data_IF_355748314217
#
_entry.id   IF_355748314217
#
_cell.length_a   1.000
_cell.length_b   1.000
_cell.length_c   1.000
_cell.angle_alpha   90.00
_cell.angle_beta   90.00
_cell.angle_gamma   90.00
#
_symmetry.space_group_name_H-M   'P 1'
#
loop_
_entity.id
_entity.type
_entity.pdbx_description
1 polymer ?
#
# COMPACT_ATOMS: atom_id res chain seq x y z
N UNK A 1 16.39 0.82 -6.07
CA UNK A 1 16.19 1.58 -4.44
C UNK A 1 18.19 2.42 -4.47
N UNK A 2 19.17 1.93 -4.05
CA UNK A 2 20.12 2.03 -3.97
C UNK A 2 20.86 3.25 -4.61
N UNK A 3 20.59 3.13 -6.29
CA UNK A 3 20.99 4.31 -7.33
C UNK A 3 20.13 5.32 -7.23
N UNK A 4 18.60 5.21 -7.55
CA UNK A 4 17.60 6.54 -7.35
C UNK A 4 17.76 7.42 -6.32
N UNK A 5 18.03 6.47 -4.67
CA UNK A 5 17.96 6.75 -3.66
C UNK A 5 18.43 8.80 -3.56
N UNK A 6 20.08 8.68 -3.74
CA UNK A 6 20.66 10.18 -3.77
C UNK A 6 19.56 11.03 -5.05
N UNK A 7 19.51 10.89 -5.70
CA UNK A 7 18.96 11.11 -6.94
C UNK A 7 17.29 12.16 -6.25
N UNK A 8 16.51 11.21 -5.66
CA UNK A 8 15.23 11.59 -5.14
C UNK A 8 15.55 12.03 -4.19
N UNK A 9 16.67 12.08 -3.09
CA UNK A 9 17.15 12.89 -2.06
C UNK A 9 17.40 14.33 -2.49
N UNK A 10 18.10 14.39 -3.39
CA UNK A 10 18.15 15.95 -3.98
C UNK A 10 16.95 16.90 -3.92
N UNK A 11 16.03 15.84 -4.83
CA UNK A 11 14.80 16.56 -4.59
C UNK A 11 14.09 16.78 -3.76
N UNK A 12 13.94 15.68 -2.38
CA UNK A 12 13.35 15.80 -1.69
C UNK A 12 14.10 16.72 -0.68
N UNK A 13 14.98 17.65 -0.69
CA UNK A 13 15.58 18.38 0.32
C UNK A 13 15.46 19.60 -0.17
N UNK A 14 14.49 19.97 -1.30
CA UNK A 14 13.91 20.91 -2.27
C UNK A 14 11.91 21.10 -1.43
N UNK A 15 11.52 20.14 -0.69
CA UNK A 15 10.35 20.03 -0.42
C UNK A 15 10.10 20.72 0.67
N UNK A 16 9.09 21.98 0.95
CA UNK A 16 9.01 22.47 1.94
C UNK A 16 7.60 21.83 2.56
N UNK A 17 6.79 22.53 3.62
CA UNK A 17 5.64 21.99 4.26
C UNK A 17 4.23 21.91 3.34
N UNK A 18 4.69 22.93 2.13
CA UNK A 18 3.78 23.23 1.05
C UNK A 18 3.60 21.77 0.41
N UNK A 19 4.52 21.22 -0.08
CA UNK A 19 4.89 20.18 -1.12
C UNK A 19 4.68 19.05 -0.99
N UNK A 20 5.04 18.70 0.90
CA UNK A 20 4.35 17.72 1.68
C UNK A 20 3.05 17.33 1.95
N UNK A 21 2.40 18.08 2.15
CA UNK A 21 1.23 18.52 2.25
C UNK A 21 0.50 17.90 0.76
N UNK A 22 0.45 18.23 -0.06
CA UNK A 22 0.38 18.24 -1.23
C UNK A 22 0.95 16.60 -1.95
N UNK A 23 1.73 16.48 -1.44
CA UNK A 23 1.94 14.49 -1.55
C UNK A 23 1.22 13.61 -1.38
N UNK A 24 1.43 14.12 0.31
CA UNK A 24 0.11 13.58 1.09
C UNK A 24 -1.09 13.35 0.38
N UNK A 25 -1.79 14.12 0.22
CA UNK A 25 -3.01 14.55 -0.78
C UNK A 25 -3.19 13.96 -2.25
N UNK A 26 -1.78 13.51 -3.08
CA UNK A 26 -1.73 13.02 -4.23
C UNK A 26 -1.47 11.77 -3.43
N UNK A 27 -0.86 11.14 -2.79
CA UNK A 27 -0.80 9.67 -2.63
C UNK A 27 -2.03 9.29 -2.20
N UNK A 28 -3.11 9.75 -1.44
CA UNK A 28 -4.41 9.20 -1.33
C UNK A 28 -5.48 9.91 -2.48
N UNK A 29 -5.30 10.85 -3.67
CA UNK A 29 -6.13 10.57 -4.58
C UNK A 29 -5.61 9.77 -5.47
N UNK A 30 -4.73 9.72 -5.65
CA UNK A 30 -3.97 8.26 -6.92
C UNK A 30 -4.57 7.19 -6.43
N UNK A 31 -4.10 7.05 -5.03
CA UNK A 31 -4.55 5.31 -4.65
C UNK A 31 -5.87 5.04 -5.09
N UNK A 32 -6.67 6.52 -4.91
CA UNK A 32 -8.42 6.44 -4.80
C UNK A 32 -8.62 5.74 -6.51
N UNK A 33 -7.93 6.47 -7.52
CA UNK A 33 -8.38 6.35 -8.93
C UNK A 33 -7.26 5.26 -9.40
N UNK A 34 -6.21 4.30 -9.08
CA UNK A 34 -5.74 3.35 -9.14
C UNK A 34 -6.70 1.70 -8.75
N UNK A 35 -7.30 2.15 -8.23
CA UNK A 35 -7.92 0.91 -7.37
C UNK A 35 -8.62 0.53 -8.39
N UNK A 36 -8.31 -0.61 -9.08
CA UNK A 36 -8.87 -1.76 -9.92
C UNK A 36 -10.57 -2.13 -9.64
N UNK A 37 -10.97 -2.76 -8.24
CA UNK A 37 -12.64 -3.56 -8.24
C UNK A 37 -13.59 -1.79 -8.17
N UNK A 38 -13.00 -0.95 -7.62
CA UNK A 38 -13.94 -0.31 -7.32
C UNK A 38 -14.12 1.37 -7.72
N UNK A 39 -15.29 1.84 -7.87
CA UNK A 39 -15.28 3.31 -8.46
C UNK A 39 -14.25 4.34 -7.88
N UNK A 40 -13.04 4.97 -8.67
CA UNK A 40 -12.30 5.88 -7.75
C UNK A 40 -13.34 6.84 -6.51
N UNK A 41 -14.25 7.31 -6.88
CA UNK A 41 -15.31 7.78 -5.72
C UNK A 41 -14.77 7.13 -4.34
N UNK A 42 -15.07 5.72 -4.56
CA UNK A 42 -15.24 5.04 -2.95
C UNK A 42 -13.79 5.05 -2.46
N UNK A 43 -12.63 4.92 -3.81
CA UNK A 43 -11.22 5.18 -3.31
C UNK A 43 -11.24 6.65 -2.45
N UNK A 44 -11.51 7.92 -3.11
CA UNK A 44 -11.48 9.07 -2.48
C UNK A 44 -11.93 9.04 -0.77
N UNK A 45 -13.56 8.57 -1.18
CA UNK A 45 -13.93 8.61 -0.12
C UNK A 45 -13.40 7.84 1.35
N UNK A 46 -13.17 6.29 1.15
CA UNK A 46 -12.62 5.40 1.89
C UNK A 46 -10.82 6.32 2.54
N UNK A 47 -10.21 7.12 1.12
CA UNK A 47 -8.75 7.69 1.90
C UNK A 47 -9.21 9.02 2.70
N UNK A 48 -10.72 9.36 2.97
CA UNK A 48 -10.73 10.65 3.50
C UNK A 48 -11.41 10.10 4.95
N UNK A 49 -11.96 9.20 4.72
CA UNK A 49 -12.36 8.48 6.21
C UNK A 49 -10.95 8.10 6.76
N UNK A 50 -9.85 7.73 6.40
CA UNK A 50 -8.44 6.97 7.35
C UNK A 50 -7.72 8.68 7.23
N UNK A 51 -8.18 9.83 6.66
CA UNK A 51 -7.71 11.10 6.81
C UNK A 51 -8.24 11.48 8.14
N UNK A 52 -9.93 11.22 8.26
CA UNK A 52 -10.38 11.81 9.67
C UNK A 52 -10.25 10.61 10.85
N UNK A 53 -9.92 9.66 10.30
CA UNK A 53 -9.55 8.53 11.48
C UNK A 53 -7.77 9.12 11.86
N UNK A 54 -6.90 9.46 11.52
CA UNK A 54 -6.21 10.11 11.90
C UNK A 54 -6.28 11.30 12.42
N UNK A 55 -7.25 12.12 12.52
CA UNK A 55 -7.63 13.28 13.51
C UNK A 55 -7.57 13.03 14.79
N UNK A 56 -8.10 11.72 14.98
CA UNK A 56 -8.29 11.52 16.79
C UNK A 56 -7.00 11.24 17.83
N UNK A 57 -6.85 12.04 18.51
CA UNK A 57 -5.66 12.31 19.12
C UNK A 57 -5.33 13.69 19.67
N UNK A 58 -4.44 13.89 20.29
CA UNK A 58 -4.00 15.07 20.92
C UNK A 58 -3.27 15.89 19.59
N UNK A 59 -3.91 17.21 19.03
CA UNK A 59 -3.00 17.89 18.24
C UNK A 59 -1.26 18.20 18.01
N UNK A 60 -0.72 17.58 17.30
CA UNK A 60 0.71 17.73 17.41
C UNK A 60 1.63 19.33 17.67
N UNK A 61 0.65 20.40 17.26
CA UNK A 61 0.49 21.71 17.38
C UNK A 61 0.13 22.93 18.23
N UNK A 62 -1.49 22.13 18.65
CA UNK A 62 -1.47 23.12 19.72
C UNK A 62 -1.96 22.27 21.09
N UNK A 63 -1.59 21.29 20.77
CA UNK A 63 -1.95 19.95 22.20
C UNK A 63 -3.39 19.71 22.42
N UNK A 64 -4.12 20.24 22.00
CA UNK A 64 -5.63 20.18 21.78
C UNK A 64 -6.07 19.16 21.09
N UNK A 65 -7.26 18.11 22.74
CA UNK A 65 -8.03 17.10 21.94
C UNK A 65 -8.69 17.10 20.86
N UNK A 66 -8.58 16.05 20.09
CA UNK A 66 -9.72 16.14 19.29
C UNK A 66 -10.51 14.61 19.20
N UNK A 67 -11.37 14.68 18.81
CA UNK A 67 -12.23 13.33 18.66
C UNK A 67 -12.11 12.96 19.74
N UNK A 68 -11.77 12.73 21.23
CA UNK A 68 -11.34 11.50 22.22
C UNK A 68 -12.31 11.35 22.92
N UNK A 69 -13.03 10.46 22.69
CA UNK A 69 -14.09 10.06 23.48
C UNK A 69 -14.02 8.79 24.32
N UNK A 70 -12.55 8.22 24.40
CA UNK A 70 -11.87 7.13 25.54
C UNK A 70 -10.86 7.99 25.43
N UNK A 71 -10.50 8.07 26.98
CA UNK A 71 -9.17 8.23 27.44
C UNK A 71 -7.88 7.91 26.93
N UNK A 72 -7.85 6.52 26.36
CA UNK A 72 -7.07 5.66 26.05
C UNK A 72 -6.98 6.12 24.14
N UNK A 73 -7.70 6.98 23.41
CA UNK A 73 -7.18 7.72 22.21
C UNK A 73 -6.69 8.88 22.45
N UNK A 74 -6.09 9.00 23.48
CA UNK A 74 -4.89 10.71 23.87
C UNK A 74 -3.73 10.61 22.73
N UNK A 75 -3.52 9.05 22.74
CA UNK A 75 -2.29 9.00 21.62
C UNK A 75 -2.54 8.76 20.45
N UNK A 76 -4.17 8.74 19.87
CA UNK A 76 -4.35 8.22 18.49
C UNK A 76 -4.93 7.01 18.14
N UNK A 77 -5.04 7.04 17.37
CA UNK A 77 -5.35 5.81 16.60
C UNK A 77 -3.96 4.56 16.37
N UNK A 78 -3.58 4.19 16.90
CA UNK A 78 -2.28 2.98 16.74
C UNK A 78 -2.70 2.54 15.60
N UNK A 79 -1.59 2.80 14.26
CA UNK A 79 -1.52 2.30 13.31
C UNK A 79 -1.60 0.41 12.69
N UNK A 80 -0.52 0.00 13.90
CA UNK A 80 -0.22 -1.48 13.60
C UNK A 80 -1.85 -2.03 13.78
N UNK A 81 -2.25 -1.86 15.05
CA UNK A 81 -3.63 -2.58 15.63
C UNK A 81 -4.67 -2.36 14.48
N UNK A 82 -4.79 -1.35 13.91
CA UNK A 82 -5.65 -0.90 13.11
C UNK A 82 -5.59 -1.37 11.77
N UNK A 83 -3.69 -1.53 10.93
CA UNK A 83 -3.87 -2.37 9.78
C UNK A 83 -3.99 -3.83 10.42
N UNK A 84 -3.72 -4.28 11.56
CA UNK A 84 -4.34 -5.82 11.95
C UNK A 84 -5.36 -5.99 11.70
N UNK A 85 -6.44 -5.05 12.13
CA UNK A 85 -7.48 -5.47 12.21
C UNK A 85 -8.55 -5.40 10.58
N UNK A 86 -7.94 -4.29 10.25
CA UNK A 86 -8.29 -3.83 8.68
C UNK A 86 -8.16 -5.26 7.55
N UNK A 87 -7.21 -5.73 7.46
CA UNK A 87 -6.98 -6.20 6.65
C UNK A 87 -6.73 -7.88 7.20
N UNK A 88 -6.50 -8.26 8.84
CA UNK A 88 -6.61 -9.77 9.19
C UNK A 88 -7.37 -10.00 9.70
N UNK A 89 -8.02 -9.30 10.48
CA UNK A 89 -9.71 -9.63 11.11
C UNK A 89 -10.34 -9.50 10.34
N UNK A 90 -10.54 -8.77 9.18
CA UNK A 90 -11.85 -8.32 8.04
C UNK A 90 -11.55 -9.89 7.15
N UNK A 91 -10.56 -9.68 6.96
CA UNK A 91 -10.23 -11.15 5.94
C UNK A 91 -10.93 -12.16 6.94
N UNK A 92 -10.48 -11.99 7.59
CA UNK A 92 -11.17 -13.64 8.71
C UNK A 92 -12.67 -13.72 8.59
N UNK A 93 -13.63 -12.74 8.67
CA UNK A 93 -14.74 -12.62 8.36
C UNK A 93 -15.33 -12.76 7.21
N UNK A 94 -14.71 -12.15 5.99
CA UNK A 94 -15.32 -12.13 4.91
C UNK A 94 -15.02 -14.07 4.49
N UNK A 95 -13.80 -14.88 5.01
CA UNK A 95 -13.67 -15.87 4.44
C UNK A 95 -14.79 -17.24 5.04
N UNK A 96 -15.08 -16.35 6.99
CA UNK A 96 -16.34 -17.44 7.09
C UNK A 96 -16.84 -17.13 7.00
N UNK A 97 -17.73 -15.98 5.97
CA UNK A 97 -18.78 -15.65 5.36
C UNK A 97 -19.09 -16.58 3.80
N UNK A 98 -17.73 -16.76 3.52
CA UNK A 98 -17.71 -17.56 1.95
C UNK A 98 -17.99 -19.01 2.39
N UNK A 99 -18.81 -19.61 1.75
CA UNK A 99 -19.42 -21.08 1.91
C UNK A 99 -18.71 -22.01 0.81
N UNK A 100 -18.07 -21.26 -0.20
CA UNK A 100 -17.47 -21.79 -1.49
C UNK A 100 -16.27 -22.88 -0.94
N UNK A 101 -16.62 -24.54 -1.21
CA UNK A 101 -15.33 -25.11 -1.22
C UNK A 101 -14.26 -24.83 -1.77
N UNK A 102 -13.06 -24.39 -1.37
CA UNK A 102 -12.00 -24.11 -1.29
C UNK A 102 -11.00 -25.87 -2.12
N UNK A 103 -11.10 -26.04 -2.89
CA UNK A 103 -10.37 -27.32 -3.48
C UNK A 103 -9.10 -26.92 -3.99
N UNK A 104 -7.68 -27.13 -3.40
CA UNK A 104 -6.39 -27.02 -4.10
C UNK A 104 -6.10 -28.34 -4.64
N UNK A 105 -5.51 -28.50 -5.71
CA UNK A 105 -4.83 -29.54 -6.32
C UNK A 105 -3.02 -29.59 -5.85
N UNK A 106 -3.19 -30.47 -4.92
CA UNK A 106 -2.05 -30.78 -4.77
C UNK A 106 -0.81 -31.40 -5.84
N UNK A 107 -0.95 -32.00 -7.12
CA UNK A 107 -0.84 -32.61 -7.94
C UNK A 107 0.37 -31.57 -8.04
N UNK A 108 1.77 -31.24 -7.99
CA UNK A 108 2.78 -30.40 -8.25
C UNK A 108 3.58 -30.77 -8.98
N UNK A 109 3.95 -30.46 -10.63
CA UNK A 109 5.16 -30.35 -11.06
C UNK A 109 6.14 -30.03 -10.66
N UNK A 110 7.06 -30.29 -11.39
CA UNK A 110 8.93 -29.70 -11.20
C UNK A 110 8.68 -27.80 -10.61
N UNK A 111 9.32 -27.64 -9.26
CA UNK A 111 9.64 -26.45 -8.91
C UNK A 111 10.57 -25.54 -9.40
N UNK A 112 11.04 -26.82 -10.04
CA UNK A 112 12.64 -25.67 -10.98
C UNK A 112 12.19 -25.22 -12.46
N UNK A 113 11.89 -23.87 -13.00
CA UNK A 113 11.98 -23.74 -13.76
C UNK A 113 13.08 -24.33 -15.28
N UNK A 114 12.30 -24.85 -16.56
CA UNK A 114 13.27 -25.15 -17.54
C UNK A 114 14.49 -24.26 -17.73
N UNK A 115 15.48 -24.62 -18.35
CA UNK A 115 16.31 -23.74 -18.77
C UNK A 115 15.89 -22.43 -19.88
N UNK A 116 14.66 -23.09 -20.99
CA UNK A 116 14.25 -22.74 -21.85
C UNK A 116 12.86 -21.42 -21.16
N UNK A 117 12.37 -21.83 -20.61
CA UNK A 117 11.48 -21.00 -20.17
C UNK A 117 12.41 -19.72 -19.10
N UNK A 118 13.23 -20.31 -18.21
CA UNK A 118 13.76 -19.03 -18.02
C UNK A 118 14.29 -18.06 -19.29
N UNK A 119 14.93 -18.18 -20.45
CA UNK A 119 15.21 -17.41 -21.31
C UNK A 119 14.27 -16.71 -22.18
N UNK A 120 13.04 -17.46 -22.35
CA UNK A 120 12.00 -16.60 -23.18
C UNK A 120 11.35 -15.71 -21.90
N UNK A 121 11.59 -15.76 -20.72
CA UNK A 121 10.75 -15.18 -19.39
C UNK A 121 11.91 -13.82 -18.87
N UNK A 122 13.35 -14.09 -19.53
CA UNK A 122 14.64 -12.55 -19.46
C UNK A 122 13.96 -12.19 -19.52
N UNK A 123 13.51 -11.33 -20.10
CA UNK A 123 12.57 -9.89 -21.05
C UNK A 123 11.45 -9.18 -20.43
N UNK A 124 10.52 -10.32 -20.13
CA UNK A 124 9.55 -10.12 -19.74
C UNK A 124 9.85 -9.30 -17.74
N UNK A 125 10.76 -10.60 -17.54
CA UNK A 125 11.18 -10.32 -15.80
C UNK A 125 11.75 -8.77 -16.00
N UNK A 126 12.81 -8.28 -16.31
CA UNK A 126 14.02 -7.02 -16.36
C UNK A 126 12.44 -5.50 -16.51
N UNK A 127 11.56 -6.40 -17.85
CA UNK A 127 10.47 -5.44 -17.92
C UNK A 127 9.78 -5.15 -17.06
N UNK A 128 8.92 -6.22 -16.28
CA UNK A 128 8.19 -5.91 -14.97
C UNK A 128 8.75 -5.54 -13.74
N UNK A 129 10.43 -5.71 -13.62
CA UNK A 129 10.69 -5.52 -12.06
C UNK A 129 11.11 -4.08 -12.72
N UNK A 130 11.89 -3.25 -13.53
CA UNK A 130 11.54 -1.82 -13.93
C UNK A 130 10.12 -1.06 -13.65
N UNK A 131 9.06 -1.69 -14.37
CA UNK A 131 7.42 -1.34 -14.25
C UNK A 131 7.08 -1.22 -12.62
N UNK A 132 7.50 -2.26 -11.86
CA UNK A 132 7.07 -2.26 -10.46
C UNK A 132 7.70 -1.67 -9.74
N UNK A 133 9.09 -1.17 -9.53
CA UNK A 133 10.00 -0.25 -9.36
C UNK A 133 9.57 1.24 -9.60
N UNK A 134 9.16 1.35 -10.49
CA UNK A 134 8.62 2.81 -11.04
C UNK A 134 7.66 2.94 -10.80
N UNK A 135 6.26 2.14 -10.46
CA UNK A 135 4.70 2.40 -9.59
C UNK A 135 5.22 2.46 -8.09
N UNK A 136 6.05 1.42 -7.44
CA UNK A 136 6.20 1.70 -6.23
C UNK A 136 6.84 2.52 -5.67
N UNK A 137 7.63 3.44 -6.34
CA UNK A 137 8.17 4.80 -6.10
C UNK A 137 6.81 6.23 -5.98
N UNK A 138 5.51 5.61 -6.36
CA UNK A 138 4.59 6.24 -6.70
C UNK A 138 3.55 6.07 -5.45
N UNK A 139 3.43 7.27 -4.91
CA UNK A 139 3.25 7.55 -3.36
C UNK A 139 1.81 6.75 -3.37
N UNK A 140 1.48 5.57 -2.50
CA UNK A 140 0.00 5.09 -2.61
C UNK A 140 -0.36 4.21 -3.89
N UNK A 141 0.27 4.55 -4.86
CA UNK A 141 0.45 3.19 -6.01
C UNK A 141 0.03 1.61 -5.64
N UNK A 142 0.60 1.58 -4.78
CA UNK A 142 0.61 -0.03 -3.97
C UNK A 142 1.67 -1.64 -5.42
N UNK A 143 1.42 -2.18 -4.66
CA UNK A 143 1.93 -3.71 -5.12
C UNK A 143 0.45 -4.12 -5.93
N UNK A 144 -0.57 -4.34 -6.26
CA UNK A 144 -1.41 -5.15 -6.68
C UNK A 144 -1.55 -3.72 -8.46
N UNK A 145 -1.59 -2.63 -8.02
CA UNK A 145 -1.70 -1.98 -9.74
C UNK A 145 -0.29 -2.06 -10.36
N UNK A 146 0.83 -2.50 -9.47
CA UNK A 146 2.27 -2.53 -10.24
C UNK A 146 1.95 -4.06 -11.09
N UNK A 147 1.71 -4.79 -10.39
CA UNK A 147 1.21 -6.40 -11.21
C UNK A 147 0.23 -6.25 -12.17
N UNK A 148 -1.05 -5.46 -12.10
CA UNK A 148 -2.00 -5.02 -13.28
C UNK A 148 -1.34 -4.54 -14.48
N UNK A 149 -0.72 -3.77 -14.07
CA UNK A 149 0.16 -2.68 -15.17
C UNK A 149 1.05 -3.63 -16.09
N UNK A 150 2.07 -4.16 -15.20
CA UNK A 150 2.81 -5.48 -15.69
C UNK A 150 2.51 -6.33 -16.52
N UNK A 151 1.24 -7.02 -16.23
CA UNK A 151 0.82 -8.33 -16.62
C UNK A 151 0.33 -7.10 -17.87
N UNK A 152 -0.82 -6.20 -18.19
CA UNK A 152 -1.28 -5.47 -19.10
C UNK A 152 -0.37 -5.02 -20.19
N UNK A 153 0.98 -4.37 -19.83
CA UNK A 153 2.19 -4.49 -20.80
C UNK A 153 3.03 -5.81 -20.98
N UNK A 154 2.83 -7.02 -20.42
CA UNK A 154 2.99 -8.15 -20.41
C UNK A 154 2.40 -9.00 -21.86
N UNK A 155 0.96 -8.63 -21.86
CA UNK A 155 0.23 -9.22 -22.65
C UNK A 155 0.26 -8.80 -23.82
N UNK A 156 0.52 -6.85 -24.28
CA UNK A 156 0.68 -6.00 -25.21
C UNK A 156 1.63 -6.52 -25.97
N UNK A 157 3.09 -7.16 -25.38
CA UNK A 157 4.19 -6.84 -25.94
C UNK A 157 4.54 -8.73 -26.34
N UNK A 158 3.71 -9.61 -25.66
CA UNK A 158 3.62 -11.30 -25.90
C UNK A 158 3.31 -11.51 -27.13
N UNK A 159 3.95 -12.63 -27.32
CA UNK A 159 3.70 -12.92 -28.77
C UNK A 159 2.52 -14.32 -28.64
N UNK A 160 2.30 -14.96 -27.20
CA UNK A 160 1.18 -15.58 -27.24
C UNK A 160 0.46 -14.56 -26.24
N UNK A 161 -0.71 -13.78 -27.04
CA UNK A 161 -1.22 -13.14 -26.26
C UNK A 161 -2.77 -13.27 -25.78
N UNK A 162 -3.32 -14.74 -25.93
CA UNK A 162 -4.66 -15.30 -26.37
C UNK A 162 -3.87 -15.92 -24.66
N UNK A 163 -3.23 -16.65 -24.13
CA UNK A 163 -2.83 -17.13 -23.46
C UNK A 163 -3.22 -16.39 -21.99
N UNK A 164 -3.09 -15.61 -22.01
CA UNK A 164 -3.17 -14.40 -20.59
C UNK A 164 -4.57 -14.21 -20.74
N UNK A 165 -5.04 -14.81 -18.76
CA UNK A 165 -6.26 -15.41 -18.11
C UNK A 165 -6.50 -16.48 -18.44
N UNK A 166 -5.34 -17.40 -19.51
CA UNK A 166 -5.63 -19.01 -19.74
C UNK A 166 -4.66 -19.67 -19.29
N UNK A 167 -3.82 -19.88 -18.35
CA UNK A 167 -3.25 -20.25 -17.87
C UNK A 167 -1.48 -20.10 -18.15
N UNK A 168 -1.24 -18.55 -18.96
CA UNK A 168 0.27 -17.95 -19.26
C UNK A 168 1.03 -17.58 -17.88
N UNK A 169 2.12 -18.77 -18.55
CA UNK A 169 3.23 -18.49 -17.43
C UNK A 169 4.18 -17.30 -17.47
N UNK A 170 4.17 -16.50 -19.13
CA UNK A 170 4.41 -15.03 -18.55
C UNK A 170 3.54 -14.13 -18.04
N UNK A 171 1.94 -14.18 -18.42
CA UNK A 171 1.23 -13.33 -17.80
C UNK A 171 1.69 -13.53 -16.17
N UNK A 172 1.81 -14.63 -15.34
CA UNK A 172 2.14 -14.79 -13.92
C UNK A 172 3.13 -14.31 -13.81
N UNK A 173 4.54 -14.65 -14.37
CA UNK A 173 5.64 -14.25 -14.41
C UNK A 173 5.97 -12.63 -14.38
N UNK A 174 5.21 -12.01 -14.98
CA UNK A 174 4.97 -10.20 -15.39
C UNK A 174 4.47 -9.81 -14.19
N UNK A 175 3.26 -9.99 -13.66
CA UNK A 175 2.54 -9.67 -12.59
C UNK A 175 3.45 -10.01 -11.18
N UNK A 176 3.47 -11.14 -10.83
CA UNK A 176 4.75 -11.33 -10.30
C UNK A 176 5.67 -10.80 -9.67
N UNK A 177 6.49 -10.61 -10.49
CA UNK A 177 7.87 -9.93 -10.64
C UNK A 177 7.74 -8.04 -10.02
N UNK A 178 6.86 -7.97 -11.21
CA UNK A 178 6.13 -6.17 -10.73
C UNK A 178 5.74 -6.09 -9.15
N UNK A 179 4.96 -7.16 -8.55
CA UNK A 179 4.69 -6.83 -7.71
C UNK A 179 5.76 -7.12 -6.48
N UNK A 180 6.79 -7.80 -6.62
CA UNK A 180 8.22 -7.76 -5.87
C UNK A 180 8.73 -6.98 -5.80
N UNK A 181 8.87 -6.33 -7.28
CA UNK A 181 9.84 -4.97 -7.42
C UNK A 181 9.45 -3.80 -6.77
N UNK A 182 7.76 -4.08 -6.49
CA UNK A 182 7.46 -2.67 -6.16
C UNK A 182 7.82 -2.64 -4.54
N UNK A 183 8.08 -3.77 -3.81
CA UNK A 183 8.64 -3.21 -2.54
C UNK A 183 9.78 -1.98 -2.90
N UNK A 184 10.75 -2.30 -3.30
CA UNK A 184 12.29 -1.43 -3.51
C UNK A 184 11.61 -0.25 -3.67
N UNK A 185 10.87 0.13 -4.52
CA UNK A 185 10.33 0.83 -5.59
C UNK A 185 9.72 1.92 -3.96
N UNK A 186 8.60 1.27 -3.36
CA UNK A 186 8.09 2.11 -2.46
C UNK A 186 9.01 2.52 -1.18
N UNK A 187 10.09 2.00 -1.11
CA UNK A 187 11.00 2.40 0.22
C UNK A 187 11.44 3.46 -0.08
N UNK A 188 11.71 3.90 -1.74
CA UNK A 188 12.86 5.25 -1.94
C UNK A 188 11.66 6.45 -1.40
N UNK A 189 10.67 6.82 -1.35
CA UNK A 189 9.95 8.10 -0.85
C UNK A 189 9.60 7.44 0.62
N UNK A 190 9.42 6.23 1.37
CA UNK A 190 9.01 6.18 2.49
C UNK A 190 10.37 6.65 3.09
N UNK A 191 11.93 5.93 2.72
CA UNK A 191 12.85 6.30 3.21
C UNK A 191 13.07 7.93 3.35
N UNK A 192 13.15 8.48 2.20
CA UNK A 192 13.42 10.35 1.99
C UNK A 192 12.37 11.02 2.25
N UNK A 193 11.07 10.53 1.96
CA UNK A 193 9.80 11.76 2.41
C UNK A 193 9.03 11.52 3.42
N UNK A 194 9.26 9.96 4.30
CA UNK A 194 8.48 9.35 5.27
C UNK A 194 7.07 9.17 4.65
N UNK A 195 6.73 8.69 2.84
CA UNK A 195 5.65 8.65 2.13
C UNK A 195 5.78 8.02 1.65
N UNK A 196 5.18 6.45 2.19
CA UNK A 196 4.99 5.09 2.02
C UNK A 196 4.10 5.03 0.48
N UNK A 197 4.92 4.04 -0.53
CA UNK A 197 4.33 4.21 -1.50
C UNK A 197 3.13 2.44 -1.58
N UNK A 198 3.67 2.39 -0.62
CA UNK A 198 2.19 0.91 -0.42
C UNK A 198 2.38 0.45 0.95
N UNK A 199 1.14 -0.58 1.12
CA UNK A 199 0.56 -0.88 2.53
C UNK A 199 1.96 -1.09 3.60
N UNK A 200 2.83 -2.24 2.70
CA UNK A 200 3.90 -3.03 3.41
C UNK A 200 4.76 -1.52 3.70
N UNK A 201 4.97 -1.01 2.58
CA UNK A 201 5.97 0.29 3.32
C UNK A 201 5.62 1.03 4.37
N UNK A 202 4.33 1.01 4.16
CA UNK A 202 3.53 2.05 5.56
C UNK A 202 3.90 0.95 6.68
N UNK A 203 3.57 -0.26 6.97
CA UNK A 203 4.01 -0.94 7.89
C UNK A 203 5.34 -1.01 8.43
N UNK A 204 6.37 -0.85 7.18
CA UNK A 204 7.77 -0.61 7.53
C UNK A 204 8.04 0.59 8.55
N UNK A 205 7.70 1.73 8.22
CA UNK A 205 7.32 3.26 8.09
C UNK A 205 6.97 2.82 9.79
N UNK A 206 6.18 2.42 10.20
CA UNK A 206 5.41 2.60 11.84
C UNK A 206 6.49 1.91 12.36
N UNK A 207 6.72 0.66 11.81
CA UNK A 207 8.34 -0.29 12.27
C UNK A 207 9.41 0.73 12.73
N UNK A 208 9.59 1.38 11.95
CA UNK A 208 10.57 2.48 12.25
C UNK A 208 10.52 3.88 13.15
N UNK A 209 9.56 4.07 13.21
CA UNK A 209 9.24 5.15 14.21
C UNK A 209 8.85 4.33 15.46
N UNK A 210 8.52 2.67 15.85
CA UNK A 210 8.59 2.49 17.06
C UNK A 210 10.19 2.56 17.97
N UNK A 211 11.27 2.08 16.43
CA UNK A 211 12.15 1.90 16.93
C UNK A 211 12.87 3.42 17.01
N UNK A 212 12.46 4.63 17.00
CA UNK A 212 12.75 5.62 17.11
C UNK A 212 13.59 6.04 15.79
N UNK A 213 13.63 5.56 15.11
CA UNK A 213 14.25 5.79 13.29
C UNK A 213 12.99 6.88 12.70
N UNK A 214 13.51 8.08 12.55
CA UNK A 214 12.35 8.77 11.32
C UNK A 214 12.79 8.97 10.34
N UNK A 215 12.55 8.25 9.27
CA UNK A 215 12.32 8.26 8.17
C UNK A 215 12.15 9.69 7.67
N UNK A 216 12.21 10.21 6.35
CA UNK A 216 12.50 11.61 5.63
C UNK A 216 13.77 12.08 5.52
N UNK A 217 13.53 13.32 4.87
CA UNK A 217 15.15 14.05 4.45
C UNK A 217 15.87 14.03 5.31
N UNK A 218 15.96 14.28 7.00
CA UNK A 218 16.98 14.34 7.72
C UNK A 218 17.47 13.21 8.12
N UNK A 219 17.23 12.13 7.79
CA UNK A 219 17.66 10.46 8.10
C UNK A 219 18.43 10.29 7.22
N UNK A 220 18.86 10.91 6.00
CA UNK A 220 19.72 10.90 4.89
C UNK A 220 20.78 11.71 5.34
N UNK A 221 20.71 12.93 5.55
CA UNK A 221 21.71 13.67 6.17
C UNK A 221 22.59 12.87 7.91
N UNK A 222 21.67 12.46 8.68
CA UNK A 222 22.07 12.03 10.12
C UNK A 222 22.65 10.58 9.71
N UNK A 223 22.20 9.74 8.90
CA UNK A 223 22.76 8.32 8.57
C UNK A 223 22.92 8.13 7.37
N UNK A 224 23.74 8.57 6.46
CA UNK A 224 23.48 8.08 4.46
C UNK A 224 23.44 6.67 5.05
N UNK A 225 24.62 5.79 5.52
CA UNK A 225 24.66 4.84 5.22
C UNK A 225 23.11 3.98 5.65
N UNK A 226 22.36 4.32 6.51
CA UNK A 226 21.10 3.77 6.59
C UNK A 226 20.19 3.31 5.57
N UNK A 227 20.52 4.10 4.21
CA UNK A 227 19.67 3.83 2.89
C UNK A 227 20.26 2.51 2.25
N UNK A 228 22.10 2.51 2.49
CA UNK A 228 22.13 1.25 2.12
C UNK A 228 22.35 0.07 2.38
N UNK A 229 22.45 0.24 4.05
CA UNK A 229 21.80 -0.90 5.03
C UNK A 229 20.49 -1.55 4.70
N UNK A 230 19.66 -0.81 4.45
CA UNK A 230 17.83 -1.35 4.00
C UNK A 230 17.97 -1.68 2.62
N UNK A 231 18.69 -1.33 1.80
CA UNK A 231 18.70 -1.52 0.32
C UNK A 231 20.04 -2.93 0.42
N UNK A 232 20.63 -3.26 1.02
CA UNK A 232 21.32 -4.74 1.09
C UNK A 232 20.54 -5.57 2.18
N UNK A 233 20.08 -5.37 3.31
CA UNK A 233 19.03 -6.02 3.75
C UNK A 233 17.60 -6.52 2.98
N UNK A 234 17.36 -5.66 1.87
CA UNK A 234 16.19 -6.23 1.10
C UNK A 234 16.73 -7.20 0.54
N UNK A 235 17.90 -7.14 -0.32
CA UNK A 235 18.69 -7.96 -1.22
C UNK A 235 18.52 -9.37 -1.01
N UNK A 236 19.60 -9.00 0.50
CA UNK A 236 19.55 -10.30 1.03
C UNK A 236 18.43 -10.83 1.99
N UNK A 237 17.27 -10.47 2.15
CA UNK A 237 16.27 -11.27 2.63
C UNK A 237 15.27 -11.77 0.86
N UNK A 238 15.40 -11.26 -0.22
CA UNK A 238 15.19 -11.54 -1.19
C UNK A 238 15.64 -12.93 -1.36
N UNK A 239 16.95 -12.96 -1.19
CA UNK A 239 17.59 -14.38 -1.23
C UNK A 239 17.50 -15.30 -0.60
N UNK A 240 17.19 -15.31 0.38
CA UNK A 240 16.54 -16.01 1.33
C UNK A 240 15.23 -16.24 1.69
N UNK A 241 14.12 -15.19 0.83
CA UNK A 241 12.65 -15.60 0.43
C UNK A 241 12.73 -16.45 -0.41
N UNK A 242 13.80 -16.10 -1.26
CA UNK A 242 13.77 -17.42 -2.80
C UNK A 242 14.15 -18.83 -1.99
N UNK A 243 15.19 -18.97 -1.04
CA UNK A 243 15.45 -20.47 -1.25
C UNK A 243 14.49 -20.53 0.02
N UNK A 244 13.72 -20.14 0.90
CA UNK A 244 12.82 -20.72 1.84
C UNK A 244 11.47 -20.88 1.04
N UNK A 245 11.45 -20.06 -0.47
CA UNK A 245 9.91 -20.10 -1.02
C UNK A 245 10.36 -22.12 -1.66
N UNK A 246 11.65 -22.39 -2.43
CA UNK A 246 11.59 -23.72 -2.79
C UNK A 246 11.84 -24.48 -1.74
N UNK A 247 12.24 -24.68 -0.61
CA UNK A 247 11.76 -25.48 0.43
C UNK A 247 10.86 -25.43 0.87
N UNK A 248 9.55 -24.09 0.97
CA UNK A 248 8.85 -24.29 1.95
C UNK A 248 7.43 -24.93 1.04
N UNK A 249 7.90 -24.58 -0.27
CA UNK A 249 6.47 -24.59 -1.41
C UNK A 249 5.56 -25.41 -0.84
N UNK A 250 6.50 -26.83 -0.83
CA UNK A 250 5.50 -28.21 -0.76
C UNK A 250 5.19 -28.35 0.65
N UNK A 251 4.91 -28.10 1.93
CA UNK A 251 4.68 -27.73 3.15
C UNK A 251 3.29 -26.95 3.28
N UNK A 252 3.70 -25.74 2.19
CA UNK A 252 2.85 -24.63 2.26
C UNK A 252 1.47 -25.24 1.51
N UNK A 253 1.69 -25.83 0.78
CA UNK A 253 0.60 -25.84 0.14
C UNK A 253 -0.42 -27.76 0.81
N UNK A 254 0.23 -27.92 1.58
CA UNK A 254 -0.35 -28.76 2.42
C UNK A 254 -1.41 -28.06 3.53
N UNK A 255 -0.33 -26.78 3.67
CA UNK A 255 -1.50 -25.91 4.88
C UNK A 255 -2.16 -24.78 3.74
N UNK A 256 -2.37 -25.11 2.86
CA UNK A 256 -3.64 -24.44 1.66
C UNK A 256 -4.86 -25.51 2.15
N UNK A 257 -4.57 -27.05 2.06
CA UNK A 257 -5.64 -27.83 2.51
C UNK A 257 -6.04 -27.76 3.65
N UNK A 258 -5.61 -27.33 4.85
CA UNK A 258 -6.59 -27.26 5.74
C UNK A 258 -7.82 -27.05 5.69
N UNK A 259 -8.72 -27.18 6.81
CA UNK A 259 -9.93 -26.58 6.80
C UNK A 259 -9.78 -25.73 7.12
N UNK A 260 -10.94 -24.40 6.77
CA UNK A 260 -11.10 -22.99 7.08
C UNK A 260 -11.28 -23.00 8.48
N UNK A 261 -12.29 -24.04 8.63
CA UNK A 261 -12.39 -23.56 10.27
C UNK A 261 -11.54 -23.98 11.07
N UNK A 262 -10.32 -24.60 10.85
CA UNK A 262 -9.16 -24.80 11.84
C UNK A 262 -8.06 -23.70 12.11
N UNK A 263 -8.14 -23.36 10.32
CA UNK A 263 -7.22 -22.31 10.40
C UNK A 263 -7.81 -20.78 10.65
N UNK A 264 -9.15 -19.91 10.30
CA UNK A 264 -9.23 -19.21 10.99
C UNK A 264 -9.33 -18.69 12.42
N UNK A 265 -9.59 -19.33 13.10
CA UNK A 265 -9.14 -19.56 14.83
C UNK A 265 -7.97 -19.55 14.98
N UNK A 266 -7.05 -19.78 14.33
CA UNK A 266 -5.19 -19.68 14.34
C UNK A 266 -5.02 -18.44 14.01
N UNK A 267 -5.52 -18.10 12.75
CA UNK A 267 -5.11 -16.48 12.41
C UNK A 267 -5.87 -15.19 13.22
N UNK A 268 -7.24 -15.56 14.08
CA UNK A 268 -7.12 -14.84 15.24
C UNK A 268 -6.69 -14.48 16.65
N UNK A 269 -5.92 -15.73 16.93
CA UNK A 269 -5.06 -15.80 17.71
C UNK A 269 -3.51 -15.03 17.17
N UNK A 270 -3.16 -14.99 16.54
CA UNK A 270 -1.70 -14.59 16.03
C UNK A 270 -2.53 -13.11 15.92
N UNK A 271 -3.26 -12.30 15.14
CA UNK A 271 -4.10 -11.27 15.07
C UNK A 271 -3.69 -10.53 16.60
N UNK A 272 -4.74 -11.62 17.22
CA UNK A 272 -4.91 -10.77 18.95
C UNK A 272 -3.59 -10.45 19.47
N UNK A 273 -2.66 -11.82 19.61
CA UNK A 273 -1.26 -11.47 20.02
C UNK A 273 -0.50 -11.01 19.57
N UNK A 274 -0.45 -10.64 17.80
CA UNK A 274 0.38 -9.07 17.06
C UNK A 274 -0.35 -7.86 17.74
N UNK A 275 -1.32 -7.76 17.69
CA UNK A 275 -2.15 -6.43 18.41
C UNK A 275 -1.74 -5.85 19.75
N UNK A 276 -2.03 -7.45 20.53
CA UNK A 276 -1.00 -6.81 21.67
C UNK A 276 0.30 -6.76 22.19
N UNK A 277 1.15 -7.12 21.33
CA UNK A 277 2.46 -7.43 21.54
C UNK A 277 2.90 -6.10 20.74
N UNK A 278 2.49 -5.14 20.07
CA UNK A 278 2.51 -3.54 19.22
C UNK A 278 2.57 -2.77 20.62
N UNK A 279 2.14 -2.67 21.94
CA UNK A 279 2.27 -1.37 23.07
C UNK A 279 2.13 -2.36 24.46
N UNK A 280 1.70 -3.73 24.25
CA UNK A 280 1.18 -4.15 25.94
C UNK A 280 0.01 -3.78 26.13
N UNK A 281 -0.81 -3.30 25.46
CA UNK A 281 -2.23 -2.64 25.45
C UNK A 281 -3.21 -3.43 25.15
N UNK A 282 -4.41 -3.79 26.34
CA UNK A 282 -5.79 -4.21 26.08
C UNK A 282 -6.35 -3.42 24.89
N UNK A 283 -6.39 -1.94 24.65
CA UNK A 283 -7.01 -0.79 24.13
C UNK A 283 -6.73 -1.33 22.92
N UNK A 284 -5.48 -1.84 22.53
CA UNK A 284 -5.42 -2.13 21.25
C UNK A 284 -5.97 -3.44 20.34
N UNK A 285 -6.32 -4.50 21.62
CA UNK A 285 -7.23 -5.23 21.00
C UNK A 285 -8.12 -4.79 20.82
N UNK A 286 -9.02 -3.81 21.19
CA UNK A 286 -10.40 -3.58 21.12
C UNK A 286 -10.50 -2.65 19.78
N UNK A 287 -9.33 -2.35 19.86
CA UNK A 287 -9.10 -0.80 18.63
C UNK A 287 -9.12 -2.13 17.42
N UNK A 288 -7.99 -3.24 17.39
CA UNK A 288 -7.94 -3.91 16.59
C UNK A 288 -9.57 -4.58 15.58
N UNK A 289 -10.20 -4.88 16.55
CA UNK A 289 -11.52 -5.50 16.75
C UNK A 289 -12.59 -4.89 15.77
N UNK A 290 -12.46 -3.58 16.23
CA UNK A 290 -13.49 -2.16 15.57
C UNK A 290 -12.86 -2.34 14.15
N UNK A 291 -11.79 -1.89 14.16
CA UNK A 291 -10.90 -1.59 12.93
C UNK A 291 -11.94 -3.23 11.97
N UNK A 292 -11.48 -4.22 12.28
CA UNK A 292 -11.61 -5.80 11.39
C UNK A 292 -13.04 -5.30 11.32
N UNK A 293 -14.24 -5.32 11.79
CA UNK A 293 -15.43 -5.20 11.66
C UNK A 293 -15.69 -3.50 10.59
N UNK A 294 -14.88 -2.19 10.65
CA UNK A 294 -15.19 -1.42 10.17
C UNK A 294 -14.59 -2.04 8.52
N UNK A 295 -13.69 -2.56 8.34
CA UNK A 295 -12.55 -3.30 7.70
C UNK A 295 -13.00 -4.00 6.79
N UNK A 296 -14.18 -5.28 6.99
CA UNK A 296 -15.50 -6.01 6.82
C UNK A 296 -16.18 -5.32 6.07
N UNK A 297 -16.97 -4.42 6.58
CA UNK A 297 -18.23 -3.69 6.20
C UNK A 297 -17.60 -2.83 5.49
N UNK A 298 -16.72 -2.24 4.98
CA UNK A 298 -16.16 -1.37 3.49
C UNK A 298 -15.67 -2.31 2.58
N UNK A 299 -15.00 -3.59 2.85
CA UNK A 299 -14.98 -4.62 1.52
C UNK A 299 -16.68 -5.12 1.08
N UNK A 300 -17.27 -5.06 1.99
CA UNK A 300 -18.88 -5.67 1.81
C UNK A 300 -19.65 -4.79 0.85
N UNK A 301 -19.23 -3.66 0.91
CA UNK A 301 -19.30 -2.36 0.51
C UNK A 301 -18.45 -1.87 -0.97
N UNK A 302 -17.52 -2.68 -1.16
CA UNK A 302 -16.86 -2.64 -2.40
C UNK A 302 -15.90 -1.57 -2.34
N UNK A 303 -15.74 -0.83 -1.04
CA UNK A 303 -14.44 0.04 -1.00
C UNK A 303 -13.13 -0.37 -1.31
N UNK A 304 -12.38 0.19 -1.59
CA UNK A 304 -11.23 -0.31 -1.48
C UNK A 304 -10.30 0.17 -0.24
N UNK A 305 -9.78 -1.18 0.35
CA UNK A 305 -8.84 -0.65 1.84
C UNK A 305 -7.17 0.15 1.98
N UNK A 306 -6.59 0.12 0.63
CA UNK A 306 -5.41 0.97 0.71
C UNK A 306 -5.80 2.22 0.79
N UNK A 307 -6.60 2.91 -0.21
CA UNK A 307 -6.68 4.27 0.01
C UNK A 307 -7.03 4.69 1.87
N UNK A 308 -7.87 4.07 2.67
CA UNK A 308 -8.71 4.51 3.89
C UNK A 308 -7.21 3.98 4.69
N UNK A 309 -6.48 3.11 4.36
CA UNK A 309 -5.22 2.93 5.06
C UNK A 309 -4.20 3.99 4.67
N UNK A 310 -4.20 4.40 3.41
CA UNK A 310 -2.78 5.51 2.98
C UNK A 310 -3.50 6.80 3.76
N UNK A 311 -5.33 7.32 3.93
CA UNK A 311 -5.64 8.47 4.54
C UNK A 311 -5.31 8.19 6.06
N UNK A 312 -5.35 7.01 6.37
CA UNK A 312 -4.84 6.90 8.37
C UNK A 312 -3.08 7.32 8.42
N UNK A 313 -2.45 6.91 7.08
CA UNK A 313 -1.26 7.12 7.56
C UNK A 313 -0.34 8.57 7.47
N UNK A 314 -1.06 8.95 5.72
CA UNK A 314 -0.87 10.43 5.25
C UNK A 314 -1.54 11.43 6.18
N UNK A 315 -2.67 11.43 6.90
CA UNK A 315 -3.74 11.87 7.49
C UNK A 315 -2.89 12.96 8.29
N UNK A 316 -1.93 12.64 9.86
CA UNK A 316 -1.08 12.96 10.01
C UNK A 316 -0.11 14.10 9.71
N UNK A 317 0.28 13.57 8.76
CA UNK A 317 1.86 14.14 8.22
C UNK A 317 0.90 15.09 7.07
N UNK A 318 -0.36 15.38 6.73
CA UNK A 318 -1.42 16.10 5.58
C UNK A 318 -1.87 17.45 6.53
N UNK A 319 -2.18 17.08 7.64
CA UNK A 319 -2.39 17.91 8.79
C UNK A 319 -1.43 19.06 9.15
N UNK A 320 -0.24 18.10 9.69
CA UNK A 320 0.80 18.90 10.13
C UNK A 320 1.28 20.10 9.41
N UNK A 321 1.85 19.39 8.18
CA UNK A 321 2.29 19.78 7.24
C UNK A 321 1.55 21.14 6.82
N UNK A 322 0.36 20.98 6.59
CA UNK A 322 -0.70 21.79 5.90
C UNK A 322 -0.81 23.54 7.26
N UNK A 323 -0.91 22.78 8.18
CA UNK A 323 -1.13 24.37 9.12
C UNK A 323 0.41 24.54 9.63
N UNK A 324 1.35 23.74 9.77
CA UNK A 324 2.63 24.50 9.28
C UNK A 324 2.66 25.71 8.17
N UNK A 325 2.33 25.04 7.24
CA UNK A 325 2.85 25.72 5.68
C UNK A 325 1.90 26.90 5.83
N UNK A 326 0.68 27.16 6.52
CA UNK A 326 -0.14 28.28 6.44
C UNK A 326 0.80 29.22 7.69
N UNK A 327 1.65 29.01 8.44
CA UNK A 327 2.33 29.66 9.73
C UNK A 327 3.68 30.23 9.19
N UNK A 328 4.23 29.31 8.41
CA UNK A 328 5.52 30.09 7.49
C UNK A 328 5.13 30.53 5.93
N UNK A 329 4.07 30.56 5.48
CA UNK A 329 3.70 31.49 4.28
C UNK A 329 2.27 31.72 4.14
N UNK A 330 1.80 32.17 2.45
CA UNK A 330 0.59 32.09 2.09
C UNK A 330 0.74 31.52 1.26
N UNK A 331 -0.85 30.90 0.55
CA UNK A 331 -0.79 30.01 -0.25
C UNK A 331 -0.44 30.23 -1.80
N UNK A 332 0.10 31.64 -2.40
CA UNK A 332 0.12 32.22 -3.04
C UNK A 332 1.53 31.54 -3.08
N UNK A 333 2.65 31.39 -2.07
CA UNK A 333 3.86 30.66 -2.21
C UNK A 333 4.21 29.56 -2.55
N UNK A 334 3.06 29.11 -2.59
CA UNK A 334 2.74 27.36 -3.38
C UNK A 334 3.09 27.38 -4.63
N UNK A 335 2.37 28.43 -5.16
CA UNK A 335 2.57 29.15 -6.94
C UNK A 335 3.74 29.46 -7.34
N UNK A 336 4.70 30.01 -6.60
CA UNK A 336 5.29 30.35 -6.82
C UNK A 336 7.06 29.32 -6.67
N UNK A 337 6.72 28.53 -6.02
CA UNK A 337 7.72 27.21 -5.91
C UNK A 337 7.66 26.78 -6.95
N UNK A 338 8.24 26.08 -8.15
CA UNK A 338 8.25 24.97 -8.86
C UNK A 338 7.99 24.17 -8.81
N UNK A 339 8.52 23.06 -7.57
CA UNK A 339 7.84 21.93 -7.05
C UNK A 339 6.21 21.80 -6.53
N UNK A 340 5.88 22.83 -5.82
CA UNK A 340 4.54 23.71 -5.43
C UNK A 340 3.73 23.55 -6.95
N UNK A 341 3.85 24.24 -7.76
CA UNK A 341 2.87 24.20 -8.83
C UNK A 341 2.99 22.78 -9.43
N UNK A 342 4.54 22.39 -9.64
CA UNK A 342 3.91 20.94 -10.28
C UNK A 342 3.62 19.98 -9.55
N UNK A 343 3.41 20.00 -8.44
CA UNK A 343 2.45 19.03 -7.74
C UNK A 343 1.17 19.38 -7.80
N UNK A 344 0.59 20.55 -7.56
CA UNK A 344 -0.64 21.20 -7.73
C UNK A 344 -1.39 20.85 -8.80
N UNK A 345 -0.39 20.51 -10.09
CA UNK A 345 -0.79 19.86 -11.72
C UNK A 345 -0.85 18.97 -11.18
N UNK A 346 -0.15 18.16 -10.70
CA UNK A 346 -0.24 16.32 -11.03
C UNK A 346 -1.44 15.75 -10.29
N UNK A 347 -2.03 17.07 -8.81
CA UNK A 347 -2.58 16.58 -7.97
C UNK A 347 -4.37 17.05 -8.43
N UNK A 348 -4.26 17.93 -9.66
CA UNK A 348 -5.18 18.29 -9.88
C UNK A 348 -5.62 17.37 -10.99
N UNK A 349 -4.49 17.23 -11.77
CA UNK A 349 -4.78 15.62 -12.94
C UNK A 349 -4.95 14.56 -12.46
N UNK A 350 -4.86 14.24 -10.96
CA UNK A 350 -5.50 12.76 -10.32
C UNK A 350 -6.78 13.14 -9.99
N UNK A 351 -7.25 14.04 -9.72
CA UNK A 351 -8.61 14.55 -9.79
C UNK A 351 -9.75 14.43 -10.62
N UNK A 352 -9.07 15.24 -11.49
CA UNK A 352 -10.06 15.51 -12.97
C UNK A 352 -10.15 14.17 -13.54
N UNK A 353 -9.03 13.72 -13.97
CA UNK A 353 -8.76 12.06 -14.61
C UNK A 353 -9.72 11.36 -14.23
N UNK A 354 -10.06 10.99 -12.42
CA UNK A 354 -10.85 10.43 -11.45
C UNK A 354 -11.97 10.74 -11.46
N UNK A 355 -12.50 11.72 -11.64
CA UNK A 355 -13.84 12.61 -11.83
C UNK A 355 -14.32 11.86 -13.04
N UNK A 356 -13.57 11.99 -14.70
CA UNK A 356 -13.82 11.33 -15.52
C UNK A 356 -13.89 10.26 -15.59
N UNK A 357 -12.96 9.29 -14.73
CA UNK A 357 -13.64 7.77 -14.69
C UNK A 357 -14.36 6.92 -14.18
N UNK A 358 -15.30 8.23 -12.63
CA UNK A 358 -16.29 8.29 -11.95
C UNK A 358 -17.80 8.23 -12.94
N UNK A 359 -17.65 8.98 -13.84
CA UNK A 359 -18.76 9.69 -14.69
C UNK A 359 -18.59 8.83 -15.65
N UNK A 360 -17.68 7.83 -16.47
CA UNK A 360 -17.68 6.71 -17.02
C UNK A 360 -18.08 5.80 -16.88
N UNK A 361 -17.81 5.16 -15.61
CA UNK A 361 -18.38 4.00 -14.99
C UNK A 361 -19.61 3.60 -14.20
N UNK A 362 -20.59 4.92 -13.52
CA UNK A 362 -21.17 5.27 -13.87
C UNK A 362 -22.40 5.34 -14.77
N UNK A 363 -22.07 5.86 -15.98
CA UNK A 363 -23.07 5.90 -17.21
C UNK A 363 -23.16 4.86 -17.98
N UNK A 364 -22.29 3.37 -17.39
CA UNK A 364 -22.22 2.47 -18.25
C UNK A 364 -22.76 1.56 -16.83
N UNK A 365 -23.05 1.64 -15.75
CA UNK A 365 -23.52 0.74 -15.05
C UNK A 365 -25.50 1.32 -15.04
N UNK A 366 -24.98 2.13 -15.15
CA UNK A 366 -26.80 3.02 -15.82
C UNK A 366 -27.73 1.95 -17.17
N UNK A 367 -26.25 2.29 -18.04
CA UNK A 367 -26.84 1.46 -19.21
C UNK A 367 -27.02 0.31 -19.43
N UNK A 368 -26.60 -0.47 -18.57
CA UNK A 368 -26.72 -2.21 -18.10
C UNK A 368 -28.08 -1.88 -17.66
N UNK A 369 -27.95 -1.05 -16.21
CA UNK A 369 -29.26 -1.54 -15.59
C UNK A 369 -30.87 -1.21 -16.42
N UNK A 370 -30.63 -0.55 -17.62
CA UNK A 370 -31.74 0.04 -18.35
C UNK A 370 -31.77 -1.32 -19.38
N UNK A 371 -30.48 -2.15 -19.45
CA UNK A 371 -30.80 -3.00 -20.66
C UNK A 371 -30.99 -4.05 -19.95
N UNK A 372 -31.36 -4.63 -18.66
CA UNK A 372 -32.35 -5.26 -18.10
C UNK A 372 -33.74 -5.05 -17.67
#
# INVERSE_FOLDING_TARGET
MMVATPFIYKIALKFGKWELFLLAIFGITICGNLSVDSSPLKGWLGGFIGFFVAMIGVDDIYNGPRFIFVQNLTSGVELIPALIGMFGIAEVLCVLMDRTPFKVNSDMGSIFPNKDEVKQLFKPLVRSSLIGCGIGAIPGAGEDIAAWMSYSVGRSRSKNKEMFGRGSFEGLACSETANNACIAGAMIPMLTLAIPGSTQAAMFLAALNLHGVQPGPMLTIKAPTFMYTVGLTIIVASVVMVLLALVLTKPMVHILQINRKVLMPIIVVLTVVGAYASRSSLFDIKLMLVFGVIGFILRKLNFPLAPVTLGLILGGTADTSFRQALTQGTMIDLLTRPMGAILIVVVLYSLISGAIKTVKSTKEELAKAAAK
#
